data_IF_667232150340
#
_entry.id   IF_667232150340
#
_cell.length_a   1.000
_cell.length_b   1.000
_cell.length_c   1.000
_cell.angle_alpha   90.00
_cell.angle_beta   90.00
_cell.angle_gamma   90.00
#
_symmetry.space_group_name_H-M   'P 1'
#
loop_
_entity.id
_entity.type
_entity.pdbx_description
1 polymer ?
#
# COMPACT_ATOMS: atom_id res chain seq x y z
N UNK A 1 -1.44 11.24 5.19
CA UNK A 1 -0.95 11.29 4.19
C UNK A 1 -1.62 11.75 2.91
N UNK A 2 -0.45 12.38 1.96
CA UNK A 2 -1.08 13.13 0.87
C UNK A 2 -1.43 12.46 -0.03
N UNK A 3 -1.98 12.75 -1.43
CA UNK A 3 -2.19 11.95 -2.57
C UNK A 3 -1.11 11.82 -3.19
N UNK A 4 -0.41 13.36 -3.26
CA UNK A 4 0.99 12.48 -4.08
C UNK A 4 1.78 11.57 -3.01
N UNK A 5 1.91 11.72 -1.37
CA UNK A 5 2.91 10.58 -1.10
C UNK A 5 1.79 9.21 -1.40
N UNK A 6 0.57 9.55 -1.44
CA UNK A 6 0.02 7.76 -1.34
C UNK A 6 0.43 7.50 -3.04
N UNK A 7 0.72 8.33 -4.26
CA UNK A 7 1.01 7.95 -5.56
C UNK A 7 1.92 7.64 -5.66
N UNK A 8 2.99 7.95 -4.65
CA UNK A 8 4.52 8.01 -5.37
C UNK A 8 4.49 6.50 -4.47
N UNK A 9 4.58 6.16 -3.35
CA UNK A 9 4.39 5.01 -2.85
C UNK A 9 3.66 3.71 -3.19
N UNK A 10 2.65 4.19 -3.79
CA UNK A 10 2.27 3.20 -4.67
C UNK A 10 2.82 2.79 -6.09
N UNK A 11 2.98 3.65 -6.54
CA UNK A 11 4.11 3.20 -8.09
C UNK A 11 5.30 2.59 -7.55
N UNK A 12 5.67 2.86 -6.10
CA UNK A 12 7.33 1.80 -6.01
C UNK A 12 6.46 0.23 -5.51
N UNK A 13 5.19 0.38 -5.12
CA UNK A 13 5.10 -0.74 -4.43
C UNK A 13 5.06 -1.73 -5.80
N UNK A 14 4.33 -1.10 -6.89
CA UNK A 14 3.76 -1.48 -8.01
C UNK A 14 4.86 -2.14 -9.28
N UNK A 15 5.87 -1.33 -9.05
CA UNK A 15 7.20 -1.71 -9.59
C UNK A 15 8.16 -2.86 -8.60
N UNK A 16 7.40 -3.15 -8.00
CA UNK A 16 7.85 -4.62 -7.33
C UNK A 16 9.00 -4.69 -5.93
N UNK A 17 8.72 -2.92 -5.59
CA UNK A 17 9.90 -2.26 -4.31
C UNK A 17 9.44 -2.81 -3.15
N UNK A 18 10.08 -3.03 -2.01
CA UNK A 18 9.47 -3.20 -1.02
C UNK A 18 9.04 -1.95 0.06
N UNK A 19 8.32 -2.11 0.85
CA UNK A 19 7.40 -0.19 1.61
C UNK A 19 8.11 -1.10 3.27
N UNK A 20 8.16 0.47 4.00
CA UNK A 20 8.27 -0.01 5.18
C UNK A 20 6.74 -0.13 5.52
N UNK A 21 6.84 -1.17 7.11
CA UNK A 21 5.83 -1.20 7.53
C UNK A 21 4.98 -0.22 7.72
N UNK A 22 5.31 0.58 8.48
CA UNK A 22 4.56 2.03 8.69
C UNK A 22 3.58 2.48 7.30
N UNK A 23 4.63 2.45 6.02
CA UNK A 23 4.01 2.96 5.27
C UNK A 23 3.05 2.02 4.34
N UNK A 24 3.12 0.83 4.59
CA UNK A 24 2.12 -0.29 4.09
C UNK A 24 0.75 -0.12 5.33
N UNK A 25 1.14 -0.14 6.28
CA UNK A 25 0.00 -0.01 7.36
C UNK A 25 -1.06 1.74 6.86
N UNK A 26 -0.37 2.42 6.86
CA UNK A 26 -0.70 3.86 6.28
C UNK A 26 -1.48 3.70 5.15
N UNK A 27 -1.00 3.07 3.96
CA UNK A 27 -1.75 2.79 2.58
C UNK A 27 -3.14 2.20 2.99
N UNK A 28 -2.63 1.17 4.05
CA UNK A 28 -3.85 0.04 4.26
C UNK A 28 -5.01 0.89 5.01
N UNK A 29 -4.69 1.63 5.91
CA UNK A 29 -5.77 2.41 6.32
C UNK A 29 -6.27 2.90 5.86
N UNK A 30 -5.67 3.95 4.68
CA UNK A 30 -6.39 4.72 3.85
C UNK A 30 -7.17 4.40 2.53
N UNK A 31 -7.36 2.89 2.67
CA UNK A 31 -7.39 1.98 1.66
C UNK A 31 -7.40 1.92 0.08
N UNK A 32 -6.38 1.94 0.11
CA UNK A 32 -5.14 1.89 -1.02
C UNK A 32 -4.61 0.62 -1.61
N UNK A 33 -4.54 -0.17 -0.43
CA UNK A 33 -3.71 -1.41 -0.74
C UNK A 33 -4.62 -2.11 0.14
N UNK A 34 -4.81 -3.73 0.08
CA UNK A 34 -4.93 -4.97 0.67
C UNK A 34 -3.73 -5.21 1.15
N UNK A 35 -3.81 -6.15 2.86
CA UNK A 35 -2.77 -6.38 3.43
C UNK A 35 -2.86 -8.31 3.64
N UNK A 36 -2.11 -8.85 4.21
CA UNK A 36 -2.69 -10.46 4.65
C UNK A 36 -1.72 -10.73 5.33
N UNK A 37 -2.24 -11.52 6.43
CA UNK A 37 -1.44 -11.72 7.75
C UNK A 37 -1.38 -13.40 7.75
N UNK A 38 -0.78 -13.96 7.54
CA UNK A 38 -0.12 -15.49 7.35
C UNK A 38 -0.27 -15.87 8.79
N UNK A 39 0.45 -15.37 10.11
CA UNK A 39 0.55 -15.22 10.73
C UNK A 39 0.45 -14.49 12.44
N UNK A 40 0.02 -14.77 13.58
CA UNK A 40 0.18 -14.27 14.88
C UNK A 40 1.56 -13.38 14.71
N UNK A 41 1.72 -12.04 15.04
CA UNK A 41 3.19 -11.40 15.35
C UNK A 41 3.98 -11.04 13.69
N UNK A 42 3.63 -11.04 12.62
CA UNK A 42 4.42 -11.35 11.07
C UNK A 42 4.26 -10.02 11.09
N UNK A 43 4.79 -9.34 10.13
CA UNK A 43 5.27 -7.80 9.83
C UNK A 43 3.70 -7.76 8.52
N UNK A 44 2.77 -7.18 8.70
CA UNK A 44 1.53 -7.19 7.21
C UNK A 44 2.38 -6.97 5.85
N UNK A 45 1.89 -7.68 5.18
CA UNK A 45 2.37 -7.88 3.86
C UNK A 45 1.40 -7.57 2.92
N UNK A 46 1.66 -6.39 1.65
CA UNK A 46 0.96 -5.71 0.94
C UNK A 46 0.46 -6.81 -0.49
N UNK A 47 -0.41 -7.07 -0.48
CA UNK A 47 -0.97 -8.20 -1.48
C UNK A 47 -1.39 -7.68 -2.70
N UNK A 48 -2.62 -6.65 -2.81
CA UNK A 48 -3.04 -6.05 -4.17
C UNK A 48 -3.05 -4.61 -3.50
N UNK A 49 -3.17 -3.71 -5.10
CA UNK A 49 -3.46 -2.31 -4.65
C UNK A 49 -4.96 -2.55 -5.14
N UNK A 50 -5.89 -1.97 -4.24
CA UNK A 50 -7.14 -1.54 -4.66
C UNK A 50 -7.79 -0.64 -5.43
N UNK A 51 -9.10 -0.91 -5.50
CA UNK A 51 -9.83 0.00 -6.79
C UNK A 51 -9.49 1.51 -6.48
N UNK A 52 -9.52 2.01 -4.86
CA UNK A 52 -8.92 3.32 -4.85
C UNK A 52 -7.38 3.62 -5.22
N UNK A 53 -6.72 2.65 -4.83
CA UNK A 53 -5.71 2.96 -5.24
C UNK A 53 -5.18 3.04 -6.40
N UNK A 54 -5.43 2.24 -7.42
CA UNK A 54 -5.53 2.17 -8.62
C UNK A 54 -5.68 4.09 -9.39
N UNK A 55 -7.16 4.31 -8.96
CA UNK A 55 -7.82 5.72 -9.61
C UNK A 55 -6.38 6.50 -8.85
N UNK A 56 -5.92 6.51 -7.38
CA UNK A 56 -4.79 7.18 -7.13
C UNK A 56 -3.57 7.13 -8.43
N UNK A 57 -3.19 6.25 -8.75
CA UNK A 57 -2.35 5.82 -9.34
C UNK A 57 -2.68 6.41 -10.95
N UNK A 58 -4.05 6.81 -11.45
CA UNK A 58 -4.29 6.94 -12.81
C UNK A 58 -4.17 8.53 -12.78
N UNK A 59 -4.05 9.36 -11.43
CA UNK A 59 -4.33 10.83 -11.63
C UNK A 59 -3.15 11.55 -11.92
#
# INVERSE_FOLDING_TARGET
MDIDQAKWFLRVFAGGNKLRTVTVSELYLSGYIGIELHSPGREPLPTVITEKGKRVLET
#
